data_IF_075428412730
#
_entry.id   IF_075428412730
#
_cell.length_a   1.000
_cell.length_b   1.000
_cell.length_c   1.000
_cell.angle_alpha   90.00
_cell.angle_beta   90.00
_cell.angle_gamma   90.00
#
_symmetry.space_group_name_H-M   'P 1'
#
loop_
_entity.id
_entity.type
_entity.pdbx_description
1 polymer ?
#
# COMPACT_ATOMS: atom_id res chain seq x y z
N UNK A 1 2.41 -36.11 14.88
CA UNK A 1 1.26 -35.29 15.01
C UNK A 1 0.19 -35.14 13.65
N UNK A 2 -1.12 -35.53 13.81
CA UNK A 2 -1.40 -35.43 12.46
C UNK A 2 -2.10 -33.88 12.24
N UNK A 3 -1.90 -33.31 10.82
CA UNK A 3 -2.70 -32.57 10.62
C UNK A 3 -3.94 -31.71 10.90
N UNK A 4 -4.15 -30.91 11.51
CA UNK A 4 -5.10 -30.00 11.91
C UNK A 4 -6.43 -29.56 11.02
N UNK A 5 -5.52 -29.01 9.63
CA UNK A 5 -6.74 -29.12 8.58
C UNK A 5 -5.65 -29.61 7.32
N UNK A 6 -6.07 -29.85 6.45
CA UNK A 6 -5.90 -30.79 4.64
C UNK A 6 -5.04 -29.30 4.43
N UNK A 7 -3.58 -30.10 4.10
CA UNK A 7 -2.63 -29.18 3.11
C UNK A 7 -2.18 -30.19 2.36
N UNK A 8 -1.15 -29.81 1.50
CA UNK A 8 -0.31 -30.62 0.47
C UNK A 8 1.07 -30.37 0.79
N UNK A 9 1.82 -29.81 1.62
CA UNK A 9 2.97 -29.56 1.95
C UNK A 9 3.45 -30.38 2.59
N UNK A 10 4.61 -31.14 2.61
CA UNK A 10 5.86 -32.41 2.80
C UNK A 10 6.02 -31.95 4.64
N UNK A 11 5.42 -30.97 5.18
CA UNK A 11 5.91 -30.80 6.49
C UNK A 11 4.53 -29.96 7.03
N UNK A 12 4.25 -30.07 8.71
CA UNK A 12 3.23 -29.72 9.01
C UNK A 12 3.29 -27.72 8.92
N UNK A 13 2.22 -27.19 8.18
CA UNK A 13 2.63 -25.36 7.72
C UNK A 13 2.15 -25.29 9.16
N UNK A 14 1.29 -25.58 10.27
CA UNK A 14 0.85 -24.83 11.73
C UNK A 14 1.93 -25.42 12.48
N UNK A 15 3.01 -25.73 11.96
CA UNK A 15 3.76 -25.73 13.40
C UNK A 15 3.58 -26.40 14.63
N UNK A 16 2.69 -27.29 14.83
CA UNK A 16 2.05 -27.37 15.91
C UNK A 16 1.06 -26.37 16.57
N UNK A 17 0.91 -25.46 16.33
CA UNK A 17 0.15 -24.40 16.62
C UNK A 17 -1.78 -24.83 16.25
N UNK A 18 -2.35 -24.38 16.73
CA UNK A 18 -3.91 -24.35 16.37
C UNK A 18 -4.18 -23.02 16.27
N UNK A 19 -5.71 -22.81 15.75
CA UNK A 19 -6.47 -21.64 15.08
C UNK A 19 -6.53 -20.41 16.70
N UNK A 20 -6.83 -21.08 17.94
CA UNK A 20 -6.91 -20.87 18.94
C UNK A 20 -5.84 -20.24 19.88
N UNK A 21 -4.63 -21.00 19.37
CA UNK A 21 -3.36 -20.82 19.87
C UNK A 21 -2.58 -19.01 18.95
N UNK A 22 -2.97 -19.54 17.53
CA UNK A 22 -2.89 -18.34 16.97
C UNK A 22 -3.44 -16.54 17.34
N UNK A 23 -4.52 -16.91 17.84
CA UNK A 23 -5.69 -15.95 18.04
C UNK A 23 -5.10 -15.85 19.13
N UNK A 24 -4.54 -16.37 20.44
CA UNK A 24 -4.02 -15.55 21.63
C UNK A 24 -2.55 -14.90 21.42
N UNK A 25 -1.84 -14.92 20.44
CA UNK A 25 -0.67 -14.42 20.39
C UNK A 25 -0.67 -12.47 20.11
N UNK A 26 -0.89 -12.14 21.77
CA UNK A 26 -0.91 -10.61 21.58
C UNK A 26 0.07 -9.56 21.17
N UNK A 27 0.04 -8.44 21.37
CA UNK A 27 1.28 -7.40 20.60
C UNK A 27 2.39 -7.68 21.68
N UNK A 28 3.80 -7.87 21.20
CA UNK A 28 5.28 -7.17 21.90
C UNK A 28 4.76 -5.99 23.24
N UNK A 29 5.12 -5.83 24.13
CA UNK A 29 5.11 -4.77 24.83
C UNK A 29 5.44 -3.34 24.15
N UNK A 30 5.11 -2.59 23.65
CA UNK A 30 5.51 -1.68 23.15
C UNK A 30 7.03 -0.58 24.28
N UNK A 31 7.42 -0.10 23.32
CA UNK A 31 8.45 1.00 24.10
C UNK A 31 7.59 1.91 24.61
N UNK A 32 8.38 2.33 25.33
CA UNK A 32 8.28 3.30 26.51
C UNK A 32 7.56 4.87 25.93
N UNK A 33 8.34 5.28 24.61
CA UNK A 33 8.29 6.56 24.01
C UNK A 33 7.08 6.22 22.67
N UNK A 34 6.92 5.13 22.38
CA UNK A 34 5.82 5.12 21.17
C UNK A 34 5.34 6.14 20.60
N UNK A 35 4.29 6.62 21.49
CA UNK A 35 3.26 7.14 21.23
C UNK A 35 4.20 8.93 20.70
N UNK A 36 4.72 9.14 22.07
CA UNK A 36 5.57 10.57 21.30
C UNK A 36 6.43 10.15 20.05
N UNK A 37 7.42 9.35 19.97
CA UNK A 37 7.87 9.20 18.77
C UNK A 37 7.50 9.19 17.42
N UNK A 38 5.79 8.73 17.64
CA UNK A 38 5.01 8.56 16.31
C UNK A 38 4.32 10.36 16.00
N UNK A 39 3.73 10.76 17.35
CA UNK A 39 3.58 12.28 17.30
C UNK A 39 4.30 13.03 16.41
N UNK A 40 5.77 13.13 17.27
CA UNK A 40 6.72 13.88 16.60
C UNK A 40 7.27 13.60 15.17
N UNK A 41 6.97 12.42 14.74
CA UNK A 41 6.90 12.22 13.39
C UNK A 41 6.03 13.09 12.24
N UNK A 42 4.66 12.89 12.81
CA UNK A 42 3.95 13.17 12.39
C UNK A 42 3.31 14.37 11.94
N UNK A 43 4.04 15.62 13.49
CA UNK A 43 4.24 17.02 13.18
C UNK A 43 5.33 17.15 12.41
N UNK A 44 6.59 16.51 12.04
CA UNK A 44 6.86 16.93 11.25
C UNK A 44 6.81 16.94 10.06
N UNK A 45 6.23 15.46 9.13
CA UNK A 45 5.63 15.55 8.15
C UNK A 45 4.03 16.42 7.50
N UNK A 46 3.91 17.21 8.67
CA UNK A 46 2.95 18.30 8.64
C UNK A 46 3.18 19.44 7.63
N UNK A 47 4.77 19.60 7.90
CA UNK A 47 5.54 21.14 7.66
C UNK A 47 6.12 20.49 5.87
N UNK A 48 6.05 19.25 5.63
CA UNK A 48 6.12 18.70 4.22
C UNK A 48 4.97 19.48 3.20
N UNK A 49 4.91 20.07 2.24
CA UNK A 49 4.31 20.61 0.95
C UNK A 49 4.31 19.61 0.02
N UNK A 50 3.55 18.58 -0.07
CA UNK A 50 3.92 17.59 -1.14
C UNK A 50 4.06 18.04 -2.82
N UNK A 51 3.58 18.58 -3.15
CA UNK A 51 3.52 19.46 -4.23
C UNK A 51 3.40 19.05 -5.45
N UNK A 52 2.36 17.91 -5.73
CA UNK A 52 2.00 16.81 -6.59
C UNK A 52 2.40 17.07 -8.09
N UNK A 53 2.52 16.42 -8.86
CA UNK A 53 2.70 17.06 -10.16
C UNK A 53 1.98 15.40 -10.80
N UNK A 54 1.28 15.66 -11.70
CA UNK A 54 0.35 14.05 -12.01
C UNK A 54 0.34 14.73 -13.62
N UNK A 55 0.84 13.93 -14.41
CA UNK A 55 0.98 13.87 -15.97
C UNK A 55 0.39 12.96 -16.93
N UNK A 56 -0.57 13.27 -17.42
CA UNK A 56 -1.23 12.43 -18.40
C UNK A 56 0.13 11.52 -19.13
N UNK A 57 -0.52 10.03 -19.39
CA UNK A 57 0.63 9.23 -19.77
C UNK A 57 0.36 9.27 -21.33
N UNK A 58 -0.90 9.67 -21.64
CA UNK A 58 -1.69 8.97 -23.15
C UNK A 58 -2.61 8.15 -23.54
N UNK A 59 -2.29 6.76 -22.09
CA UNK A 59 -2.61 5.39 -22.45
C UNK A 59 -4.05 5.59 -21.82
N UNK A 60 -4.81 4.99 -22.00
CA UNK A 60 -6.48 4.58 -21.31
C UNK A 60 -5.98 2.44 -21.48
N UNK A 61 -6.44 2.05 -20.37
CA UNK A 61 -6.73 0.92 -20.07
C UNK A 61 -7.69 0.23 -19.31
N UNK A 62 -8.55 -0.32 -19.50
CA UNK A 62 -9.55 -1.67 -18.58
C UNK A 62 -10.78 -0.11 -18.26
N UNK A 63 -10.52 0.81 -18.59
CA UNK A 63 -11.85 2.02 -18.69
C UNK A 63 -11.04 2.97 -17.45
N UNK A 64 -9.99 3.12 -17.38
CA UNK A 64 -9.06 4.39 -16.60
C UNK A 64 -8.05 5.17 -17.60
N UNK A 65 -7.78 6.33 -17.52
CA UNK A 65 -6.73 7.13 -17.91
C UNK A 65 -5.36 7.07 -16.87
N UNK A 66 -4.46 7.01 -17.59
CA UNK A 66 -3.28 6.25 -16.48
C UNK A 66 -2.44 7.64 -16.70
N UNK A 67 -2.09 7.92 -15.37
CA UNK A 67 -1.44 9.04 -15.39
C UNK A 67 0.08 9.07 -14.49
N UNK A 68 1.69 9.33 -14.77
CA UNK A 68 2.47 9.32 -13.69
C UNK A 68 1.91 10.49 -12.82
N UNK A 69 2.31 10.09 -11.35
CA UNK A 69 2.22 10.99 -9.99
C UNK A 69 3.76 10.68 -9.36
N UNK A 70 4.19 12.02 -8.74
CA UNK A 70 5.49 12.40 -8.67
C UNK A 70 4.87 13.54 -7.10
N UNK A 71 5.74 13.21 -5.79
CA UNK A 71 5.29 13.70 -4.94
C UNK A 71 6.23 14.18 -4.09
N UNK A 72 6.30 15.21 -2.97
CA UNK A 72 7.63 15.30 -2.21
C UNK A 72 7.32 14.64 -0.86
N UNK A 73 7.84 14.07 -0.20
CA UNK A 73 7.55 13.34 1.01
C UNK A 73 8.74 13.70 1.65
N UNK A 74 8.80 13.63 3.53
CA UNK A 74 9.68 13.63 4.41
C UNK A 74 10.95 13.46 4.14
N UNK A 75 12.06 14.14 4.60
CA UNK A 75 13.54 14.66 4.17
C UNK A 75 13.46 14.33 2.81
N UNK A 76 12.90 15.14 1.88
CA UNK A 76 12.56 16.04 0.59
C UNK A 76 13.05 14.21 -0.95
N UNK A 77 12.27 13.48 -0.04
CA UNK A 77 12.36 12.62 -1.05
C UNK A 77 11.08 12.77 -2.03
N UNK A 78 11.32 12.48 -3.33
CA UNK A 78 10.14 12.30 -4.08
C UNK A 78 9.89 10.55 -4.25
N UNK A 79 8.45 10.77 -4.05
CA UNK A 79 7.47 9.31 -4.24
C UNK A 79 6.92 9.74 -5.69
N UNK A 80 7.45 8.64 -6.32
CA UNK A 80 6.81 8.28 -8.01
C UNK A 80 5.68 7.31 -8.16
N UNK A 81 4.86 7.23 -8.80
CA UNK A 81 4.10 5.89 -9.43
C UNK A 81 3.05 6.48 -10.22
N UNK A 82 1.73 5.58 -10.23
CA UNK A 82 0.67 5.86 -10.93
C UNK A 82 -0.61 6.33 -10.33
N UNK A 83 -1.07 7.28 -10.97
CA UNK A 83 -3.10 7.11 -10.42
C UNK A 83 -3.73 7.16 -12.20
N UNK A 84 -5.11 5.74 -11.46
CA UNK A 84 -5.57 5.64 -12.51
C UNK A 84 -6.85 6.19 -12.29
N UNK A 85 -7.28 7.19 -13.08
CA UNK A 85 -8.62 7.72 -13.20
C UNK A 85 -9.83 7.21 -14.11
N UNK A 86 -10.86 6.67 -13.43
CA UNK A 86 -12.15 6.39 -14.47
C UNK A 86 -12.53 7.23 -15.30
N UNK A 87 -12.79 6.35 -16.50
CA UNK A 87 -13.24 7.49 -17.68
C UNK A 87 -15.00 7.59 -17.20
N UNK A 88 -15.20 8.59 -17.77
CA UNK A 88 -16.97 8.45 -17.95
C UNK A 88 -17.60 8.83 -16.59
N UNK A 89 -16.96 9.01 -15.47
CA UNK A 89 -17.82 8.97 -14.18
C UNK A 89 -16.64 9.89 -13.47
N UNK A 90 -17.54 10.88 -12.38
CA UNK A 90 -16.85 11.74 -11.82
C UNK A 90 -16.14 10.92 -10.46
N UNK A 91 -15.06 11.56 -10.40
CA UNK A 91 -13.97 10.61 -8.98
C UNK A 91 -14.71 11.32 -7.59
N UNK A 92 -15.15 9.83 -6.99
CA UNK A 92 -15.90 10.73 -6.06
C UNK A 92 -14.98 9.79 -4.78
N UNK A 93 -14.58 8.94 -4.37
CA UNK A 93 -13.43 8.28 -3.87
C UNK A 93 -12.16 8.22 -4.39
N UNK A 94 -11.28 8.04 -3.54
CA UNK A 94 -9.52 7.22 -3.87
C UNK A 94 -8.96 5.60 -3.11
N UNK A 95 -8.16 4.69 -3.66
CA UNK A 95 -8.03 3.75 -3.26
C UNK A 95 -6.65 4.07 -2.96
N UNK A 96 -5.64 3.80 -2.20
CA UNK A 96 -4.33 3.99 -2.15
C UNK A 96 -3.64 2.22 -1.66
N UNK A 97 -2.87 1.81 -2.76
CA UNK A 97 -2.00 0.95 -2.51
C UNK A 97 -0.81 0.44 -1.97
N UNK A 98 -0.62 0.13 -1.26
CA UNK A 98 0.90 -0.29 -0.48
C UNK A 98 1.39 -2.14 -1.65
N UNK A 99 2.58 -1.48 -1.70
CA UNK A 99 3.50 -2.88 -2.62
C UNK A 99 4.17 -3.76 -1.43
N UNK A 100 4.29 -5.17 -2.17
CA UNK A 100 4.45 -6.35 -1.08
C UNK A 100 6.48 -6.04 -0.83
N UNK A 101 7.07 -6.40 -0.42
CA UNK A 101 8.42 -6.56 -0.06
C UNK A 101 8.97 -6.75 -1.47
N UNK A 102 9.69 -6.06 -2.57
CA UNK A 102 10.10 -6.76 -3.89
C UNK A 102 9.89 -5.41 -5.04
N UNK A 103 8.92 -4.30 -4.89
CA UNK A 103 8.21 -3.05 -5.25
C UNK A 103 6.96 -3.35 -5.88
N UNK A 104 7.01 -2.39 -7.42
CA UNK A 104 5.65 -2.60 -7.96
C UNK A 104 5.87 -2.12 -8.97
N UNK A 105 5.95 -3.27 -10.34
CA UNK A 105 6.34 -3.01 -11.82
C UNK A 105 5.60 -1.84 -12.67
N UNK A 106 3.93 -2.18 -12.04
CA UNK A 106 3.03 -1.45 -12.81
C UNK A 106 1.60 -1.39 -12.23
N UNK A 107 1.36 -0.67 -12.31
CA UNK A 107 -0.66 -0.17 -11.68
C UNK A 107 -1.26 -1.74 -11.73
N UNK A 108 -2.03 -2.21 -11.07
CA UNK A 108 -3.17 -3.21 -11.39
C UNK A 108 -4.84 -2.90 -12.09
N UNK A 109 -5.36 -3.06 -12.37
CA UNK A 109 -6.75 -3.28 -13.04
C UNK A 109 -7.76 -4.08 -12.24
N UNK A 110 -7.00 -5.11 -11.04
CA UNK A 110 -8.21 -5.88 -10.69
C UNK A 110 -9.54 -5.04 -10.27
N UNK A 111 -9.79 -3.99 -9.30
CA UNK A 111 -10.65 -3.35 -8.46
C UNK A 111 -11.14 -2.14 -9.70
N UNK A 112 -12.33 -2.46 -9.91
CA UNK A 112 -13.07 -1.15 -11.11
C UNK A 112 -14.30 -0.54 -10.31
N UNK A 113 -14.03 -0.35 -9.17
CA UNK A 113 -15.43 0.29 -8.16
C UNK A 113 -15.64 1.65 -8.94
N UNK A 114 -17.05 1.84 -9.00
CA UNK A 114 -17.81 3.21 -9.54
C UNK A 114 -17.13 4.69 -9.17
N UNK A 115 -16.66 5.41 -9.65
CA UNK A 115 -16.52 6.64 -9.23
C UNK A 115 -15.27 6.48 -8.03
N UNK A 116 -14.02 5.78 -8.86
CA UNK A 116 -13.13 5.27 -8.01
C UNK A 116 -11.94 5.63 -8.66
N UNK A 117 -11.02 6.44 -8.17
CA UNK A 117 -9.57 6.55 -8.21
C UNK A 117 -8.83 5.46 -7.90
N UNK A 118 -7.39 5.26 -8.14
CA UNK A 118 -6.63 3.84 -7.75
C UNK A 118 -5.10 4.87 -7.47
N UNK A 119 -4.58 4.85 -6.80
CA UNK A 119 -3.32 5.54 -6.62
C UNK A 119 -2.20 4.48 -5.59
N UNK A 120 -1.29 4.27 -6.71
CA UNK A 120 -0.13 3.53 -6.06
C UNK A 120 1.03 4.26 -6.35
N UNK A 121 1.38 4.46 -5.13
CA UNK A 121 2.63 4.66 -4.90
C UNK A 121 4.00 3.80 -5.11
N UNK A 122 5.52 4.08 -5.56
CA UNK A 122 6.15 3.69 -5.29
C UNK A 122 6.90 4.12 -3.93
N UNK A 123 7.36 3.03 -2.92
CA UNK A 123 7.52 3.62 -1.86
C UNK A 123 8.76 3.04 -1.86
N UNK A 124 9.74 3.74 -0.91
CA UNK A 124 10.94 4.13 -0.86
C UNK A 124 11.85 3.07 -0.24
N UNK A 125 12.70 2.64 -1.26
CA UNK A 125 13.65 1.66 -1.05
C UNK A 125 13.35 0.18 -1.80
N UNK A 126 12.68 0.33 -3.04
CA UNK A 126 12.59 -0.62 -3.71
C UNK A 126 12.21 0.28 -5.33
N UNK A 127 13.27 -0.49 -6.73
CA UNK A 127 12.89 -0.05 -7.80
C UNK A 127 11.48 -0.08 -8.20
N UNK A 128 11.06 0.83 -8.66
CA UNK A 128 10.04 0.95 -9.94
C UNK A 128 11.04 1.85 -11.05
#
# INVERSE_FOLDING_TARGET
MSARFTHGFAFDPGYGYSLDDFLSVGAPLAPADFADFWQARYARALHVQPCPRIEHTGVVRDGFEIYDVRYLSTDQWVIEGWLLIPQGQPVTRALVFGHGYGGCDAPDFRLKLAGTALLFPCLRGFCC
#
